data_IF_186989480511
#
_entry.id   IF_186989480511
#
_cell.length_a   1.000
_cell.length_b   1.000
_cell.length_c   1.000
_cell.angle_alpha   90.00
_cell.angle_beta   90.00
_cell.angle_gamma   90.00
#
_symmetry.space_group_name_H-M   'P 1'
#
loop_
_entity.id
_entity.type
_entity.pdbx_description
1 polymer ?
#
# COMPACT_ATOMS: atom_id res chain seq x y z
N UNK A 1 -25.24 20.00 4.13
CA UNK A 1 -24.53 21.10 5.14
C UNK A 1 -24.29 22.37 4.41
N UNK A 2 -23.86 22.22 3.20
CA UNK A 2 -22.97 23.26 2.04
C UNK A 2 -24.34 23.46 1.92
N UNK A 3 -25.62 23.07 1.39
CA UNK A 3 -27.15 23.49 0.77
C UNK A 3 -28.10 24.34 1.65
N UNK A 4 -27.52 23.66 2.79
CA UNK A 4 -28.33 24.39 3.85
C UNK A 4 -27.71 25.66 4.40
N UNK A 5 -26.73 25.84 4.56
CA UNK A 5 -25.75 26.98 4.70
C UNK A 5 -26.11 28.02 3.15
N UNK A 6 -26.12 27.43 2.42
CA UNK A 6 -26.07 28.32 0.91
C UNK A 6 -27.76 29.03 1.06
N UNK A 7 -28.62 28.05 1.43
CA UNK A 7 -29.94 28.76 1.36
C UNK A 7 -29.71 29.50 2.08
N UNK A 8 -29.81 29.21 3.94
CA UNK A 8 -29.64 30.23 5.06
C UNK A 8 -29.21 31.22 4.75
N UNK A 9 -28.28 31.59 3.62
CA UNK A 9 -27.77 33.14 3.39
C UNK A 9 -28.32 33.97 1.55
N UNK A 10 -29.32 33.14 1.60
CA UNK A 10 -30.37 33.18 0.15
C UNK A 10 -28.92 33.16 -1.17
N UNK A 11 -28.38 32.09 -1.31
CA UNK A 11 -27.24 31.85 -2.12
C UNK A 11 -27.42 30.57 -2.93
N UNK A 12 -26.67 30.03 -3.72
CA UNK A 12 -26.85 28.82 -4.03
C UNK A 12 -25.26 28.23 -4.80
N UNK A 13 -25.38 27.46 -4.18
CA UNK A 13 -23.75 26.44 -4.24
C UNK A 13 -24.00 25.16 -5.15
N UNK A 14 -22.63 24.95 -6.31
CA UNK A 14 -22.57 23.96 -7.00
C UNK A 14 -21.86 23.50 -6.45
N UNK A 15 -21.89 21.87 -6.01
CA UNK A 15 -20.63 21.26 -5.58
C UNK A 15 -20.52 20.20 -6.68
N UNK A 16 -19.38 20.04 -7.12
CA UNK A 16 -18.42 18.93 -7.96
C UNK A 16 -17.44 18.01 -7.40
N UNK A 17 -17.97 16.84 -7.01
CA UNK A 17 -16.88 15.87 -6.08
C UNK A 17 -16.13 15.14 -6.88
N UNK A 18 -14.95 15.12 -7.69
CA UNK A 18 -13.94 14.52 -9.16
C UNK A 18 -13.62 13.24 -7.79
N UNK A 19 -13.80 12.02 -8.15
CA UNK A 19 -13.03 11.31 -7.62
C UNK A 19 -11.22 10.85 -8.00
N UNK A 20 -10.95 10.77 -6.97
CA UNK A 20 -9.65 9.98 -7.33
C UNK A 20 -9.37 8.51 -7.69
N UNK A 21 -7.88 7.89 -7.06
CA UNK A 21 -7.59 6.68 -6.72
C UNK A 21 -8.94 6.05 -5.96
N UNK A 22 -9.13 4.87 -5.65
CA UNK A 22 -9.83 4.29 -4.88
C UNK A 22 -8.73 4.08 -3.77
N UNK A 23 -9.17 3.59 -2.66
CA UNK A 23 -8.65 3.13 -1.44
C UNK A 23 -7.40 2.08 -1.68
N UNK A 24 -6.34 1.90 -1.90
CA UNK A 24 -5.09 0.94 -2.18
C UNK A 24 -5.31 0.01 -0.67
N UNK A 25 -5.55 -1.04 -1.21
CA UNK A 25 -6.06 -2.01 -0.43
C UNK A 25 -5.21 -3.49 -0.95
N UNK A 26 -4.69 -3.99 -0.23
CA UNK A 26 -4.46 -5.51 -0.94
C UNK A 26 -5.30 -6.86 -0.58
N UNK A 27 -5.41 -7.23 -1.50
CA UNK A 27 -6.04 -8.80 -1.51
C UNK A 27 -5.77 -9.55 0.46
N UNK A 28 -6.98 -10.40 0.58
CA UNK A 28 -6.68 -10.50 1.99
C UNK A 28 -5.90 -12.07 1.75
N UNK A 29 -6.44 -13.00 1.17
CA UNK A 29 -5.78 -13.66 0.71
C UNK A 29 -4.79 -14.23 0.33
N UNK A 30 -4.29 -13.01 -0.61
CA UNK A 30 -2.71 -13.03 -1.25
C UNK A 30 -2.10 -12.76 -0.20
N UNK A 31 -2.07 -11.45 0.59
CA UNK A 31 -1.41 -10.62 2.01
C UNK A 31 -1.05 -12.45 3.32
N UNK A 32 -2.48 -12.92 3.11
CA UNK A 32 -2.46 -14.04 4.18
C UNK A 32 -0.91 -14.95 3.57
N UNK A 33 -1.34 -15.74 2.48
CA UNK A 33 -0.48 -16.30 1.75
C UNK A 33 0.71 -16.27 1.56
N UNK A 34 1.15 -14.77 0.94
CA UNK A 34 2.48 -14.71 0.34
C UNK A 34 3.60 -14.22 1.63
N UNK A 35 3.08 -14.07 2.75
CA UNK A 35 3.29 -13.60 4.26
C UNK A 35 4.98 -14.98 4.65
N UNK A 36 4.86 -16.01 4.51
CA UNK A 36 5.90 -16.96 4.55
C UNK A 36 7.10 -16.70 3.80
N UNK A 37 6.66 -16.17 2.25
CA UNK A 37 7.75 -15.93 1.41
C UNK A 37 8.44 -14.74 1.70
N UNK A 38 7.91 -13.55 2.38
CA UNK A 38 8.70 -12.54 2.42
C UNK A 38 9.07 -12.71 3.78
N UNK A 39 8.71 -13.14 5.22
CA UNK A 39 9.08 -13.54 5.89
C UNK A 39 10.53 -14.65 5.55
N UNK A 40 11.19 -15.05 4.91
CA UNK A 40 12.28 -15.50 4.32
C UNK A 40 13.34 -15.00 3.77
N UNK A 41 12.43 -13.59 3.61
CA UNK A 41 13.86 -12.89 3.11
C UNK A 41 14.58 -11.49 4.17
N UNK A 42 13.07 -11.25 5.11
CA UNK A 42 13.19 -10.32 6.16
C UNK A 42 13.49 -10.95 6.98
N UNK A 43 13.00 -11.73 7.50
CA UNK A 43 12.76 -11.95 8.83
C UNK A 43 11.38 -11.84 9.64
N UNK A 44 10.82 -12.88 10.41
CA UNK A 44 9.57 -12.04 10.76
C UNK A 44 9.90 -10.97 12.15
N UNK A 45 10.85 -10.90 12.72
CA UNK A 45 10.79 -9.90 12.75
C UNK A 45 10.70 -8.22 12.36
N UNK A 46 11.02 -8.50 11.50
CA UNK A 46 11.20 -7.27 9.99
C UNK A 46 9.81 -7.29 9.16
N UNK A 47 8.96 -7.95 9.46
CA UNK A 47 7.81 -8.46 8.53
C UNK A 47 6.58 -7.65 9.08
N UNK A 48 5.66 -6.52 9.00
CA UNK A 48 4.76 -5.91 9.51
C UNK A 48 3.34 -6.05 8.68
N UNK A 49 2.33 -6.47 9.22
CA UNK A 49 0.98 -6.52 8.32
C UNK A 49 0.07 -4.82 8.92
N UNK A 50 0.28 -3.81 8.29
CA UNK A 50 -0.95 -2.82 8.75
C UNK A 50 -2.39 -3.41 9.24
N UNK A 51 -2.24 -2.94 10.00
CA UNK A 51 -3.84 -3.70 10.62
C UNK A 51 -4.68 -2.12 10.04
N UNK A 52 -4.50 -1.50 9.21
CA UNK A 52 -4.96 -0.26 8.70
C UNK A 52 -4.51 0.06 7.45
N UNK A 53 -5.30 0.95 6.91
CA UNK A 53 -4.69 1.16 5.26
C UNK A 53 -4.00 3.08 5.89
N UNK A 54 -2.53 2.62 5.15
CA UNK A 54 -2.01 4.17 5.36
C UNK A 54 -2.56 5.61 4.92
N UNK A 55 -2.38 6.58 4.69
CA UNK A 55 -2.98 7.85 4.72
C UNK A 55 -2.52 8.23 3.20
N UNK A 56 -1.60 7.85 2.66
CA UNK A 56 -0.90 8.00 1.64
C UNK A 56 -1.67 7.21 0.38
N UNK A 57 -2.26 8.12 -0.62
CA UNK A 57 -3.25 7.80 -1.70
C UNK A 57 -2.03 7.08 -3.06
N UNK A 58 -2.51 5.99 -3.24
CA UNK A 58 -1.40 5.62 -4.57
C UNK A 58 -2.63 5.11 -5.46
N UNK A 59 -1.58 5.26 -6.72
CA UNK A 59 -2.66 5.15 -8.19
C UNK A 59 -2.70 3.38 -8.63
N UNK A 60 -1.69 2.87 -8.02
CA UNK A 60 -1.63 1.32 -7.92
C UNK A 60 -3.07 0.77 -7.05
N UNK A 61 -3.81 1.55 -6.43
CA UNK A 61 -5.38 0.97 -6.17
C UNK A 61 -6.31 0.61 -7.38
N UNK A 62 -5.70 1.01 -8.28
CA UNK A 62 -6.36 1.06 -10.04
C UNK A 62 -6.67 -0.79 -10.24
N UNK A 63 -5.13 -1.18 -9.91
CA UNK A 63 -4.91 -2.90 -10.59
C UNK A 63 -6.01 -3.37 -9.31
N UNK A 64 -6.07 -3.16 -8.31
CA UNK A 64 -6.69 -3.89 -7.15
C UNK A 64 -8.49 -3.90 -7.55
N UNK A 65 -8.82 -3.30 -8.69
CA UNK A 65 -10.33 -3.66 -9.31
C UNK A 65 -10.08 -4.55 -10.29
N UNK A 66 -9.00 -4.98 -10.98
CA UNK A 66 -8.79 -5.87 -12.22
C UNK A 66 -8.15 -7.24 -11.72
N UNK A 67 -8.05 -7.12 -10.33
CA UNK A 67 -7.28 -8.41 -10.19
C UNK A 67 -6.64 -8.13 -8.70
N UNK A 68 -6.73 -9.50 -7.85
CA UNK A 68 -5.92 -9.49 -6.76
C UNK A 68 -4.68 -8.53 -6.99
N UNK A 69 -4.93 -7.62 -6.03
CA UNK A 69 -3.48 -6.83 -5.64
C UNK A 69 -2.43 -6.80 -4.46
N UNK A 70 -0.91 -6.93 -4.62
CA UNK A 70 -0.52 -6.45 -3.58
C UNK A 70 0.67 -5.67 -3.73
N UNK A 71 0.49 -4.78 -2.53
CA UNK A 71 1.68 -3.28 -2.50
C UNK A 71 2.19 -3.40 -1.19
N UNK A 72 3.65 -3.25 -0.70
CA UNK A 72 3.83 -2.98 0.55
C UNK A 72 4.85 -2.10 0.50
N UNK A 73 5.40 -1.57 1.69
CA UNK A 73 6.17 -0.25 2.15
C UNK A 73 7.48 -1.06 2.29
N UNK A 74 8.65 -0.78 1.57
CA UNK A 74 9.67 -0.85 1.82
C UNK A 74 10.37 -0.26 2.64
N UNK A 75 10.55 -0.39 4.20
CA UNK A 75 11.67 0.19 4.77
C UNK A 75 12.98 0.99 4.08
N UNK A 76 13.25 1.80 4.46
CA UNK A 76 14.45 2.29 3.51
C UNK A 76 15.55 3.60 4.39
N UNK A 77 14.80 3.69 5.65
CA UNK A 77 15.66 4.63 6.83
C UNK A 77 17.02 3.67 7.18
N UNK A 78 17.96 4.41 6.65
CA UNK A 78 19.17 4.35 7.01
C UNK A 78 19.08 3.56 8.93
N UNK A 79 19.92 2.14 9.14
CA UNK A 79 20.29 1.47 10.17
C UNK A 79 20.51 2.40 11.70
N UNK A 80 21.28 3.52 11.36
CA UNK A 80 21.53 4.27 12.08
C UNK A 80 21.24 5.35 12.53
N UNK A 81 19.72 5.65 11.83
CA UNK A 81 19.13 6.72 11.73
C UNK A 81 17.65 6.13 12.95
N UNK A 82 17.21 7.00 13.88
CA UNK A 82 16.34 6.92 14.55
C UNK A 82 15.00 7.64 13.12
N UNK A 83 14.00 6.05 13.50
CA UNK A 83 12.82 5.85 12.37
C UNK A 83 11.92 6.96 12.99
N UNK A 84 11.91 7.77 13.79
CA UNK A 84 11.06 8.87 14.31
C UNK A 84 11.51 10.17 13.79
N UNK A 85 12.48 10.12 13.65
CA UNK A 85 13.22 11.69 13.28
C UNK A 85 13.18 11.88 11.36
N UNK A 86 13.08 10.34 10.93
CA UNK A 86 13.27 10.16 9.32
C UNK A 86 12.25 10.97 8.23
N UNK A 87 13.20 11.94 8.00
CA UNK A 87 12.08 12.31 6.50
C UNK A 87 11.24 11.90 6.16
N UNK A 88 9.81 11.67 6.03
CA UNK A 88 8.73 11.45 5.06
C UNK A 88 9.13 11.90 3.86
N UNK A 89 8.16 10.75 2.91
CA UNK A 89 8.00 11.55 1.18
C UNK A 89 7.61 12.47 0.94
N UNK A 90 8.16 13.35 0.12
CA UNK A 90 8.18 14.44 -0.29
C UNK A 90 9.07 15.52 0.65
N UNK A 91 9.58 15.09 1.38
CA UNK A 91 10.78 15.97 2.06
C UNK A 91 11.86 16.49 1.61
N UNK A 92 12.32 17.77 1.23
CA UNK A 92 13.51 17.76 0.44
C UNK A 92 14.96 17.51 1.35
N UNK A 93 14.31 16.50 2.83
CA UNK A 93 15.57 15.61 3.62
C UNK A 93 15.44 14.19 3.53
N UNK A 94 14.30 13.76 2.69
CA UNK A 94 14.30 12.27 2.19
C UNK A 94 15.74 11.68 1.54
N UNK A 95 16.27 10.87 2.40
CA UNK A 95 17.03 9.82 1.94
C UNK A 95 16.40 8.87 2.17
N UNK A 96 17.49 7.34 1.49
CA UNK A 96 16.74 6.08 1.07
C UNK A 96 18.39 5.03 1.58
N UNK A 97 18.33 4.63 1.91
CA UNK A 97 19.47 3.76 2.35
C UNK A 97 19.20 2.13 1.07
N UNK A 98 20.20 2.54 0.11
CA UNK A 98 20.63 1.81 -0.84
C UNK A 98 20.61 0.71 -0.51
N UNK A 99 20.85 -0.01 0.43
CA UNK A 99 21.07 -1.83 1.09
C UNK A 99 19.07 -2.00 0.58
N UNK A 100 18.25 -0.96 0.78
CA UNK A 100 17.09 -1.55 0.77
C UNK A 100 16.59 -2.08 -1.03
N UNK A 101 17.54 -1.58 -1.86
CA UNK A 101 17.63 -1.92 -3.30
C UNK A 101 17.67 -3.75 -2.89
N UNK A 102 18.92 -3.63 -2.36
CA UNK A 102 18.84 -5.55 -2.24
C UNK A 102 17.82 -6.39 -1.57
N UNK A 103 17.20 -5.79 -0.78
CA UNK A 103 16.14 -6.10 -0.02
C UNK A 103 15.00 -6.68 -0.91
N UNK A 104 14.05 -5.29 -1.67
CA UNK A 104 13.34 -4.78 -2.29
C UNK A 104 13.37 -5.76 -3.77
N UNK A 105 14.59 -5.93 -4.08
CA UNK A 105 14.82 -6.96 -5.69
C UNK A 105 14.48 -8.15 -5.08
N UNK A 106 15.35 -8.62 -4.12
CA UNK A 106 15.36 -10.26 -3.58
C UNK A 106 13.43 -10.67 -3.24
N UNK A 107 12.72 -9.49 -2.51
CA UNK A 107 11.14 -9.47 -1.88
C UNK A 107 10.39 -10.09 -3.25
N UNK A 108 10.68 -9.19 -4.37
CA UNK A 108 9.91 -9.32 -5.48
C UNK A 108 10.25 -10.43 -6.60
N UNK A 109 11.50 -10.46 -6.77
CA UNK A 109 12.07 -11.88 -7.00
C UNK A 109 11.17 -12.62 -6.63
N UNK A 110 11.32 -13.34 -5.35
CA UNK A 110 10.21 -14.27 -4.33
C UNK A 110 9.15 -14.37 -4.23
N UNK A 111 8.04 -12.85 -4.47
CA UNK A 111 6.98 -12.88 -4.76
C UNK A 111 6.67 -13.95 -6.04
N UNK A 112 7.46 -13.01 -7.16
CA UNK A 112 7.12 -13.73 -8.59
C UNK A 112 7.79 -15.49 -8.60
N UNK A 113 8.52 -16.05 -8.17
CA UNK A 113 8.74 -16.98 -8.53
C UNK A 113 7.79 -18.22 -7.07
N UNK A 114 7.61 -17.68 -6.20
CA UNK A 114 6.62 -18.25 -5.28
C UNK A 114 5.12 -18.40 -5.78
N UNK A 115 4.60 -17.26 -6.04
CA UNK A 115 3.49 -16.99 -6.24
C UNK A 115 2.61 -17.75 -7.31
N UNK A 116 2.98 -18.70 -8.29
CA UNK A 116 2.46 -19.63 -8.89
C UNK A 116 2.03 -20.87 -7.66
N UNK A 117 2.83 -21.18 -6.64
CA UNK A 117 2.39 -22.13 -5.69
C UNK A 117 0.94 -21.45 -4.50
N UNK A 118 0.75 -20.41 -4.98
CA UNK A 118 -0.62 -20.26 -4.28
C UNK A 118 -1.61 -19.43 -5.21
N UNK A 119 -1.26 -18.97 -6.47
CA UNK A 119 -1.90 -18.40 -7.26
C UNK A 119 -3.70 -19.14 -7.54
N UNK A 120 -3.99 -20.45 -7.53
CA UNK A 120 -5.24 -20.80 -7.35
C UNK A 120 -6.25 -20.66 -6.47
N UNK A 121 -5.54 -20.48 -5.10
CA UNK A 121 -5.92 -19.82 -3.84
C UNK A 121 -6.70 -18.48 -4.10
N UNK A 122 -5.56 -17.94 -4.34
CA UNK A 122 -5.66 -16.75 -3.85
C UNK A 122 -6.60 -16.17 -5.29
N UNK A 123 -6.67 -16.71 -6.66
CA UNK A 123 -7.83 -16.89 -7.54
C UNK A 123 -9.12 -17.10 -7.27
N UNK A 124 -9.90 -18.37 -6.87
CA UNK A 124 -10.83 -18.91 -6.16
C UNK A 124 -11.28 -17.95 -5.42
N UNK A 125 -10.32 -17.21 -4.39
CA UNK A 125 -11.17 -16.22 -3.26
C UNK A 125 -11.17 -14.82 -3.66
N UNK A 126 -10.77 -14.24 -4.66
CA UNK A 126 -10.56 -13.11 -5.20
C UNK A 126 -11.96 -12.68 -5.63
N UNK A 127 -12.64 -11.68 -4.96
CA UNK A 127 -13.71 -11.04 -5.54
C UNK A 127 -13.70 -9.66 -6.10
N UNK A 128 -14.22 -9.12 -7.23
CA UNK A 128 -13.50 -7.93 -7.57
C UNK A 128 -14.86 -7.20 -6.44
N UNK A 129 -14.02 -5.83 -6.48
CA UNK A 129 -14.59 -4.73 -5.23
C UNK A 129 -15.13 -3.43 -5.96
#
# INVERSE_FOLDING_TARGET
MIEHNAQANDVTAKVEIAPYAPVTMNDKALTQFIQPTLAKVVGDSKLHVLDHNASASEDFAYYGKLMPSFFVFLGATPENQDLTQAAPNHSPYFIVDNKALKTGTELHVRFVLDYPNISKQVQTSWKPS
#
